data_IF_994207060897
#
_entry.id   IF_994207060897
#
_cell.length_a   1.000
_cell.length_b   1.000
_cell.length_c   1.000
_cell.angle_alpha   90.00
_cell.angle_beta   90.00
_cell.angle_gamma   90.00
#
_symmetry.space_group_name_H-M   'P 1'
#
loop_
_entity.id
_entity.type
_entity.pdbx_description
1 polymer ?
#
# COMPACT_ATOMS: atom_id res chain seq x y z
N UNK A 1 30.86 -1.94 10.18
CA UNK A 1 29.66 -2.21 10.79
C UNK A 1 28.35 -1.89 9.90
N UNK A 2 28.00 -2.57 8.77
CA UNK A 2 26.83 -2.72 8.24
C UNK A 2 25.57 -2.21 9.09
N UNK A 3 25.12 -0.49 9.43
CA UNK A 3 24.19 -0.36 10.48
C UNK A 3 23.01 -1.09 9.70
N UNK A 4 21.88 -2.06 10.62
CA UNK A 4 20.90 -2.34 10.50
C UNK A 4 19.89 -1.58 10.27
N UNK A 5 19.54 -1.50 8.82
CA UNK A 5 18.54 -0.42 8.39
C UNK A 5 17.38 -0.85 9.21
N UNK A 6 16.96 0.35 10.19
CA UNK A 6 15.67 -0.18 10.44
C UNK A 6 14.21 -0.54 9.99
N UNK A 7 13.97 -2.06 10.29
CA UNK A 7 13.43 -2.93 9.20
C UNK A 7 11.41 -2.15 9.50
N UNK A 8 11.42 -1.20 8.77
CA UNK A 8 10.16 -0.34 8.69
C UNK A 8 10.24 1.11 8.25
N UNK A 9 10.94 2.00 8.59
CA UNK A 9 10.83 3.09 7.75
C UNK A 9 10.33 3.85 6.20
N UNK A 10 9.89 3.97 5.66
CA UNK A 10 9.87 4.04 4.14
C UNK A 10 11.04 5.07 3.51
N UNK A 11 11.94 4.00 2.76
CA UNK A 11 13.17 5.38 2.12
C UNK A 11 12.29 6.30 1.52
N UNK A 12 11.91 7.16 2.18
CA UNK A 12 11.43 8.68 1.07
C UNK A 12 12.83 8.96 0.05
N UNK A 13 13.63 8.84 0.07
CA UNK A 13 14.56 8.88 -1.24
C UNK A 13 14.23 7.79 -2.12
N UNK A 14 13.91 6.57 -1.99
CA UNK A 14 13.29 5.43 -2.59
C UNK A 14 12.60 6.14 -3.53
N UNK A 15 10.82 6.50 -2.91
CA UNK A 15 9.94 6.62 -3.63
C UNK A 15 10.34 8.53 -4.24
N UNK A 16 11.29 8.86 -4.13
CA UNK A 16 11.55 9.86 -5.37
C UNK A 16 13.03 9.66 -6.49
N UNK A 17 13.06 8.73 -6.36
CA UNK A 17 13.69 7.99 -7.67
C UNK A 17 12.82 8.15 -8.79
N UNK A 18 13.17 8.43 -9.48
CA UNK A 18 12.32 8.64 -11.22
C UNK A 18 12.05 7.03 -12.07
N UNK A 19 12.78 6.29 -11.38
CA UNK A 19 12.37 4.81 -11.64
C UNK A 19 11.63 4.43 -11.11
N UNK A 20 11.31 4.53 -9.86
CA UNK A 20 10.92 4.02 -9.00
C UNK A 20 9.34 4.56 -9.07
N UNK A 21 9.58 5.70 -9.34
CA UNK A 21 8.03 6.56 -9.49
C UNK A 21 7.60 6.04 -10.88
N UNK A 22 8.26 5.41 -11.87
CA UNK A 22 7.85 4.69 -13.13
C UNK A 22 7.30 3.62 -12.95
N UNK A 23 7.67 2.65 -11.51
CA UNK A 23 7.04 1.24 -11.03
C UNK A 23 5.63 1.95 -10.89
N UNK A 24 5.25 2.98 -10.61
CA UNK A 24 3.63 3.20 -10.15
C UNK A 24 2.60 3.31 -11.80
N UNK A 25 3.20 3.36 -13.00
CA UNK A 25 2.43 3.55 -14.39
C UNK A 25 1.67 2.46 -13.98
N UNK A 26 1.57 1.05 -13.84
CA UNK A 26 0.67 0.19 -14.04
C UNK A 26 -0.47 0.51 -13.08
N UNK A 27 -0.12 0.80 -11.70
CA UNK A 27 -1.12 1.41 -10.28
C UNK A 27 -1.94 2.21 -11.19
N UNK A 28 -1.31 3.58 -11.36
CA UNK A 28 -1.60 4.68 -11.96
C UNK A 28 -2.90 4.55 -13.00
N UNK A 29 -2.92 3.27 -14.00
CA UNK A 29 -3.27 2.69 -15.33
C UNK A 29 -4.63 1.97 -14.48
N UNK A 30 -4.76 1.08 -13.42
CA UNK A 30 -5.15 0.39 -13.15
C UNK A 30 -6.65 1.53 -12.38
N UNK A 31 -5.92 2.30 -11.54
CA UNK A 31 -6.71 3.50 -10.75
C UNK A 31 -7.56 4.31 -11.82
N UNK A 32 -7.20 4.44 -13.02
CA UNK A 32 -8.13 5.42 -13.90
C UNK A 32 -8.75 4.13 -14.75
N UNK A 33 -8.35 3.07 -14.58
CA UNK A 33 -9.56 2.00 -15.36
C UNK A 33 -10.84 1.85 -14.07
N UNK A 34 -10.30 1.56 -13.21
CA UNK A 34 -11.51 1.02 -12.00
C UNK A 34 -11.87 1.83 -11.30
N UNK A 35 -11.06 3.64 -10.63
CA UNK A 35 -11.47 3.99 -9.76
C UNK A 35 -11.39 5.45 -10.39
N UNK A 36 -12.37 5.32 -12.19
CA UNK A 36 -12.47 6.76 -12.70
C UNK A 36 -13.31 7.56 -12.35
N UNK A 37 -14.79 7.28 -11.63
CA UNK A 37 -15.62 8.09 -10.89
C UNK A 37 -14.63 9.31 -9.71
N UNK A 38 -13.84 8.35 -9.05
CA UNK A 38 -12.76 9.07 -7.64
C UNK A 38 -11.68 10.00 -8.36
N UNK A 39 -11.08 9.50 -9.49
CA UNK A 39 -9.68 10.13 -10.07
C UNK A 39 -9.63 11.07 -11.03
N UNK A 40 -11.67 11.33 -11.18
CA UNK A 40 -11.72 12.35 -12.11
C UNK A 40 -11.70 13.63 -11.93
N UNK A 41 -11.46 13.76 -10.63
CA UNK A 41 -11.60 15.09 -10.09
C UNK A 41 -10.16 15.54 -9.90
N UNK A 42 -8.95 14.77 -9.61
CA UNK A 42 -7.73 14.76 -9.67
C UNK A 42 -7.16 13.80 -10.23
N UNK A 43 -6.54 14.05 -11.47
CA UNK A 43 -6.17 12.62 -12.04
C UNK A 43 -4.71 11.63 -11.08
N UNK A 44 -4.81 11.03 -10.90
CA UNK A 44 -3.37 10.40 -9.47
C UNK A 44 -2.14 10.63 -11.05
N UNK A 45 -1.09 11.21 -10.22
CA UNK A 45 0.45 11.06 -11.04
C UNK A 45 1.18 10.23 -10.59
N UNK A 46 2.02 9.46 -11.17
CA UNK A 46 3.22 8.35 -10.50
C UNK A 46 3.51 9.33 -9.70
N UNK A 47 4.08 10.23 -9.47
CA UNK A 47 4.98 10.89 -8.49
C UNK A 47 3.97 11.24 -7.31
N UNK A 48 2.71 11.75 -7.25
CA UNK A 48 1.53 11.59 -6.21
C UNK A 48 1.76 10.33 -5.54
N UNK A 49 1.71 9.43 -6.24
CA UNK A 49 1.29 7.85 -5.91
C UNK A 49 2.49 7.67 -5.08
N UNK A 50 3.39 7.65 -5.38
CA UNK A 50 4.65 7.43 -5.08
C UNK A 50 4.90 8.04 -3.60
N UNK A 51 4.47 9.60 -3.52
CA UNK A 51 4.51 10.16 -1.93
C UNK A 51 3.55 9.38 -0.92
N UNK A 52 2.09 9.41 -1.64
CA UNK A 52 1.21 9.13 -0.86
C UNK A 52 1.40 7.38 -0.28
N UNK A 53 1.69 6.29 -1.47
CA UNK A 53 2.74 5.31 -0.42
C UNK A 53 3.49 5.64 0.65
N UNK A 54 4.57 6.57 0.61
CA UNK A 54 5.69 7.19 1.59
C UNK A 54 4.98 7.68 2.59
N UNK A 55 3.97 7.93 2.61
CA UNK A 55 3.33 9.09 3.32
C UNK A 55 2.31 7.86 4.55
N UNK A 56 1.71 7.14 3.86
CA UNK A 56 1.23 5.59 4.17
C UNK A 56 2.16 5.09 5.05
N UNK A 57 3.26 4.73 4.41
CA UNK A 57 4.08 3.90 5.10
C UNK A 57 4.68 4.34 6.60
N UNK A 58 4.70 5.95 6.53
CA UNK A 58 5.21 6.64 7.59
C UNK A 58 4.22 6.55 8.77
N UNK A 59 3.07 6.97 8.54
CA UNK A 59 1.68 7.08 9.39
C UNK A 59 1.99 5.73 10.06
N UNK A 60 2.10 4.31 9.15
CA UNK A 60 2.19 2.97 9.65
C UNK A 60 2.93 3.01 10.51
N UNK A 61 4.37 3.10 10.36
CA UNK A 61 5.66 2.92 11.68
C UNK A 61 5.00 4.01 12.73
N UNK A 62 4.24 4.96 12.47
CA UNK A 62 4.64 6.31 13.98
C UNK A 62 3.44 5.86 14.69
N UNK A 63 1.93 4.97 14.23
CA UNK A 63 0.78 5.00 14.70
C UNK A 63 1.27 3.37 15.72
N UNK A 64 1.23 2.56 14.43
CA UNK A 64 0.98 0.78 14.94
C UNK A 64 2.69 -0.12 15.15
N UNK A 65 3.35 0.85 15.45
CA UNK A 65 4.76 0.82 15.39
C UNK A 65 5.41 0.63 17.39
N UNK A 66 4.33 1.87 17.86
CA UNK A 66 4.53 2.33 19.02
C UNK A 66 3.56 1.92 19.97
N UNK A 67 2.16 1.30 19.63
CA UNK A 67 1.04 1.33 20.80
C UNK A 67 0.79 -0.31 21.06
N UNK A 68 0.72 -1.13 21.34
CA UNK A 68 0.57 -2.17 21.56
C UNK A 68 -0.84 -2.49 21.40
N UNK A 69 -1.87 -1.43 22.57
CA UNK A 69 -3.30 -1.48 22.24
C UNK A 69 -3.80 -1.51 20.69
N UNK A 70 -3.21 -0.71 20.29
CA UNK A 70 -3.58 -0.28 18.57
C UNK A 70 -3.32 -1.73 18.00
N UNK A 71 -2.09 -2.35 17.85
CA UNK A 71 -1.81 -3.83 17.49
C UNK A 71 -2.99 -4.31 17.25
N UNK A 72 -3.52 -4.55 18.09
CA UNK A 72 -4.68 -5.63 18.10
C UNK A 72 -5.54 -5.53 17.61
N UNK A 73 -5.89 -4.03 17.08
CA UNK A 73 -7.18 -4.03 16.06
C UNK A 73 -6.34 -3.63 14.84
N UNK A 74 -5.26 -3.56 14.69
CA UNK A 74 -5.14 -3.06 13.36
C UNK A 74 -3.55 -4.19 12.50
N UNK A 75 -4.07 -5.14 11.77
CA UNK A 75 -2.90 -6.02 11.29
C UNK A 75 -1.76 -5.30 10.71
N UNK A 76 -0.51 -4.80 10.99
CA UNK A 76 0.21 -3.84 10.40
C UNK A 76 0.40 -4.43 8.78
N UNK A 77 0.48 -3.52 7.77
CA UNK A 77 0.30 -3.99 6.30
C UNK A 77 1.92 -4.75 6.27
N UNK A 78 1.98 -5.91 5.64
CA UNK A 78 3.74 -6.01 5.40
C UNK A 78 3.95 -5.05 4.04
N UNK A 79 5.19 -4.65 4.09
CA UNK A 79 5.97 -3.73 3.43
C UNK A 79 5.75 -4.34 2.02
N UNK A 80 5.95 -5.34 1.64
CA UNK A 80 5.56 -6.11 0.36
C UNK A 80 4.33 -5.52 -0.11
N UNK A 81 3.40 -5.54 -0.05
CA UNK A 81 2.16 -5.17 -0.21
C UNK A 81 2.03 -3.99 -0.65
N UNK A 82 3.04 -2.98 0.01
CA UNK A 82 3.57 -1.39 -0.68
C UNK A 82 4.26 -1.47 -2.00
N UNK A 83 4.98 -2.67 -1.68
CA UNK A 83 6.09 -2.97 -3.05
C UNK A 83 5.59 -3.35 -4.32
N UNK A 84 4.08 -4.16 -4.34
CA UNK A 84 3.62 -4.98 -5.45
C UNK A 84 2.97 -3.69 -6.47
N UNK A 85 3.49 -3.37 -7.41
CA UNK A 85 3.49 -2.66 -8.47
C UNK A 85 2.78 -3.37 -9.49
N UNK A 86 2.37 -4.48 -9.72
CA UNK A 86 1.47 -5.35 -10.57
C UNK A 86 0.40 -4.72 -10.77
N UNK A 87 0.01 -5.09 -12.16
CA UNK A 87 -1.14 -4.23 -12.34
C UNK A 87 -2.54 -5.22 -11.97
N UNK A 88 -3.10 -4.25 -10.87
CA UNK A 88 -4.35 -4.82 -9.64
C UNK A 88 -3.16 -5.69 -8.99
N UNK A 89 -2.34 -5.31 -8.44
CA UNK A 89 -1.59 -6.27 -7.04
C UNK A 89 -2.31 -5.26 -6.19
N UNK A 90 -1.69 -5.96 -5.04
CA UNK A 90 -1.97 -5.35 -3.78
C UNK A 90 -2.20 -3.46 -3.23
N UNK A 91 -0.97 -3.35 -4.12
CA UNK A 91 -0.52 -1.39 -4.03
C UNK A 91 -1.53 -1.23 -4.68
N UNK A 92 -2.01 -1.15 -5.51
CA UNK A 92 -3.30 -0.93 -6.64
C UNK A 92 -4.59 -0.93 -5.77
N UNK A 93 -5.22 -1.88 -5.01
CA UNK A 93 -6.30 -1.78 -4.13
C UNK A 93 -5.83 -1.44 -3.12
N UNK A 94 -4.85 -0.86 -2.52
CA UNK A 94 -4.39 -0.01 -1.10
C UNK A 94 -4.56 1.54 -1.86
N UNK A 95 -4.39 1.88 -2.87
CA UNK A 95 -4.22 2.93 -3.22
C UNK A 95 -5.69 3.36 -4.23
N UNK A 96 -6.65 2.74 -4.40
CA UNK A 96 -7.68 2.28 -4.78
C UNK A 96 -8.87 2.31 -3.99
N UNK A 97 -8.33 2.39 -2.53
CA UNK A 97 -9.29 2.57 -1.44
C UNK A 97 -9.08 3.73 -0.59
N UNK A 98 -7.88 3.92 -1.04
CA UNK A 98 -7.08 5.65 -0.50
C UNK A 98 -8.00 6.62 -1.51
N UNK A 99 -7.64 6.40 -2.57
CA UNK A 99 -8.54 7.55 -3.46
C UNK A 99 -10.04 7.52 -3.42
N UNK A 100 -10.98 6.62 -3.17
CA UNK A 100 -12.19 6.09 -2.92
C UNK A 100 -12.65 7.23 -1.31
N UNK A 101 -11.81 6.44 -0.30
CA UNK A 101 -12.27 7.61 1.11
C UNK A 101 -12.02 8.54 0.70
N UNK A 102 -10.71 9.16 0.30
CA UNK A 102 -10.73 10.91 -0.06
C UNK A 102 -12.04 11.00 -0.43
N UNK A 103 -12.11 10.78 -1.37
CA UNK A 103 -13.66 10.92 -2.35
C UNK A 103 -14.72 11.01 -1.33
N UNK A 104 -15.15 10.03 -0.76
CA UNK A 104 -15.81 9.69 -0.01
C UNK A 104 -16.13 10.36 0.91
N UNK A 105 -15.36 10.86 1.92
CA UNK A 105 -15.00 11.65 3.01
C UNK A 105 -14.64 13.07 2.95
N UNK A 106 -14.63 13.52 1.26
CA UNK A 106 -14.10 14.81 1.03
C UNK A 106 -12.57 15.39 1.64
N UNK A 107 -11.67 14.55 1.57
CA UNK A 107 -10.62 14.99 2.00
C UNK A 107 -9.90 16.02 0.95
N UNK A 108 -9.54 17.14 1.04
CA UNK A 108 -9.37 18.01 0.28
C UNK A 108 -7.50 17.77 0.02
N UNK A 109 -6.93 17.01 1.77
CA UNK A 109 -5.35 17.01 1.38
C UNK A 109 -5.21 15.29 2.17
N UNK A 110 -4.16 14.83 2.12
CA UNK A 110 -3.76 13.52 3.10
C UNK A 110 -3.16 14.56 4.14
N UNK A 111 -4.02 13.93 5.59
CA UNK A 111 -2.96 14.38 6.40
C UNK A 111 -3.02 13.82 7.80
N UNK A 112 -1.60 13.06 7.21
CA UNK A 112 -1.35 11.96 8.64
C UNK A 112 -0.61 12.16 9.24
N UNK A 113 -0.77 13.63 9.74
CA UNK A 113 0.50 13.83 10.72
C UNK A 113 0.00 14.63 11.78
N UNK A 114 -1.34 14.77 11.58
CA UNK A 114 -2.91 15.40 12.62
C UNK A 114 -3.20 14.26 13.35
N UNK A 115 -2.59 14.37 14.72
CA UNK A 115 -3.57 13.36 15.46
C UNK A 115 -5.15 14.01 15.75
N UNK A 116 -5.66 14.99 15.79
CA UNK A 116 -7.27 14.98 15.18
C UNK A 116 -7.77 14.21 14.26
N UNK A 117 -6.96 13.70 12.89
CA UNK A 117 -7.52 13.34 11.97
C UNK A 117 -7.10 11.49 12.26
N UNK A 118 -6.54 11.08 12.85
CA UNK A 118 -6.15 9.97 13.50
C UNK A 118 -7.30 8.73 13.20
N UNK A 119 -8.05 8.88 13.85
CA UNK A 119 -9.47 8.13 13.82
C UNK A 119 -10.13 8.08 12.50
N UNK A 120 -10.08 8.90 11.70
CA UNK A 120 -10.06 9.24 10.29
C UNK A 120 -9.43 7.72 9.27
N UNK A 121 -7.52 8.66 9.41
CA UNK A 121 -6.67 7.56 8.82
C UNK A 121 -6.83 6.24 9.61
N UNK A 122 -7.03 5.83 10.42
CA UNK A 122 -7.41 4.36 11.57
C UNK A 122 -8.17 3.71 10.50
N UNK A 123 -9.59 4.34 10.47
CA UNK A 123 -10.55 3.70 9.28
C UNK A 123 -10.15 3.43 8.05
N UNK A 124 -9.75 4.31 7.68
CA UNK A 124 -9.20 4.16 6.20
C UNK A 124 -8.00 2.99 6.20
N UNK A 125 -6.90 2.69 6.65
CA UNK A 125 -6.87 1.47 6.82
C UNK A 125 -7.14 0.58 7.42
N UNK A 126 -8.60 0.03 7.99
CA UNK A 126 -9.44 -1.41 8.46
C UNK A 126 -9.82 -1.15 6.74
N UNK A 127 -10.46 -0.15 6.31
CA UNK A 127 -11.36 -0.15 4.93
C UNK A 127 -10.33 -1.24 3.78
N UNK A 128 -9.12 -0.43 3.98
CA UNK A 128 -7.93 -1.28 2.79
C UNK A 128 -7.68 -2.49 3.63
N UNK A 129 -7.72 -3.03 4.80
CA UNK A 129 -7.22 -4.09 4.95
C UNK A 129 -8.22 -5.26 4.72
N UNK A 130 -9.70 -4.44 4.70
CA UNK A 130 -11.20 -5.49 4.56
C UNK A 130 -11.05 -5.47 3.18
N UNK A 131 -11.04 -4.22 2.06
CA UNK A 131 -10.99 -4.23 0.66
C UNK A 131 -10.18 -5.80 0.33
N UNK A 132 -8.69 -5.69 0.58
CA UNK A 132 -7.43 -6.46 0.24
C UNK A 132 -8.05 -8.06 0.62
N UNK A 133 -8.93 -8.03 2.14
CA UNK A 133 -9.46 -9.22 2.25
C UNK A 133 -10.73 -10.32 1.47
N UNK A 134 -11.50 -9.25 0.98
CA UNK A 134 -12.69 -9.27 -0.05
C UNK A 134 -12.10 -9.55 -1.12
N UNK A 135 -10.55 -8.89 -1.37
CA UNK A 135 -10.24 -9.00 -3.21
C UNK A 135 -9.23 -10.06 -3.17
N UNK A 136 -8.64 -10.67 -2.33
CA UNK A 136 -7.64 -10.96 -2.06
C UNK A 136 -8.14 -12.75 -1.29
N UNK A 137 -8.40 -13.88 -2.19
CA UNK A 137 -8.74 -15.04 -1.36
C UNK A 137 -7.92 -15.47 0.13
N UNK A 138 -8.56 -15.79 1.02
CA UNK A 138 -7.68 -16.62 2.41
C UNK A 138 -6.15 -17.02 2.01
N UNK A 139 -6.07 -17.83 1.02
CA UNK A 139 -5.06 -18.51 1.33
C UNK A 139 -3.61 -17.19 0.87
N UNK A 140 -4.15 -16.23 -0.15
CA UNK A 140 -3.26 -14.93 -0.35
C UNK A 140 -3.03 -14.52 0.75
N UNK A 141 -3.91 -14.01 1.84
CA UNK A 141 -3.26 -13.65 2.76
C UNK A 141 -2.70 -14.21 3.34
N UNK A 142 -2.83 -15.39 4.18
CA UNK A 142 -1.72 -16.36 4.96
C UNK A 142 -0.50 -16.52 4.36
N UNK A 143 -0.16 -16.25 2.72
CA UNK A 143 0.23 -15.96 1.75
C UNK A 143 1.90 -14.75 2.05
N UNK A 144 1.38 -14.26 2.20
CA UNK A 144 1.79 -12.63 2.36
C UNK A 144 2.25 -12.55 4.12
N UNK A 145 1.17 -12.75 5.05
CA UNK A 145 1.49 -12.77 6.50
C UNK A 145 2.47 -14.12 7.10
N UNK A 146 2.52 -15.27 6.63
CA UNK A 146 3.39 -16.25 6.71
C UNK A 146 5.05 -16.48 5.36
N UNK A 147 5.64 -15.77 6.50
CA UNK A 147 7.00 -15.54 6.13
C UNK A 147 7.79 -16.90 5.04
N UNK A 148 7.19 -18.16 5.53
CA UNK A 148 7.52 -19.62 4.52
C UNK A 148 7.22 -19.51 3.46
N UNK A 149 5.87 -19.27 2.94
CA UNK A 149 5.25 -19.06 2.03
C UNK A 149 5.13 -18.06 0.95
N UNK A 150 5.86 -17.50 0.90
CA UNK A 150 6.69 -16.32 0.35
C UNK A 150 7.42 -16.66 -0.70
N UNK A 151 8.62 -17.65 -0.23
CA UNK A 151 9.81 -18.07 -1.02
C UNK A 151 9.07 -19.09 -1.86
N UNK A 152 8.19 -19.79 -2.18
CA UNK A 152 7.84 -21.00 -2.88
C UNK A 152 6.65 -19.64 -3.71
N UNK A 153 6.17 -19.14 -3.85
CA UNK A 153 5.89 -18.49 -4.70
C UNK A 153 6.32 -18.04 -5.60
N UNK A 154 7.55 -17.03 -5.03
CA UNK A 154 7.93 -16.42 -5.97
C UNK A 154 9.32 -17.65 -7.20
N UNK A 155 9.24 -18.68 -6.71
CA UNK A 155 9.72 -19.89 -7.38
C UNK A 155 8.76 -20.25 -8.57
N UNK A 156 7.48 -20.69 -8.40
CA UNK A 156 6.35 -20.59 -9.43
C UNK A 156 6.35 -19.72 -9.95
N UNK A 157 6.18 -18.19 -9.82
CA UNK A 157 5.96 -17.19 -10.64
C UNK A 157 7.12 -17.30 -11.73
N UNK A 158 8.50 -17.39 -11.20
CA UNK A 158 9.34 -17.35 -11.99
C UNK A 158 9.66 -18.56 -13.02
N UNK A 159 9.00 -19.76 -12.66
CA UNK A 159 8.97 -20.70 -13.67
C UNK A 159 7.50 -20.90 -14.37
N UNK A 160 6.68 -20.10 -14.44
CA UNK A 160 5.64 -19.64 -15.44
C UNK A 160 5.55 -18.51 -16.96
N UNK A 161 7.08 -18.34 -17.11
CA UNK A 161 7.26 -17.47 -17.95
C UNK A 161 7.95 -17.85 -19.33
N UNK A 162 8.49 -18.90 -19.24
CA UNK A 162 9.69 -19.65 -20.29
C UNK A 162 8.41 -21.00 -20.90
N UNK A 163 7.23 -20.77 -21.98
CA UNK A 163 7.41 -21.79 -23.00
C UNK A 163 8.56 -21.81 -23.58
N UNK A 164 9.21 -23.12 -23.30
CA UNK A 164 10.15 -23.29 -24.41
C UNK A 164 9.33 -24.77 -25.08
#
# INVERSE_FOLDING_TARGET
MAARKKDGAPDWKYYEITETIALFEPVKQYLLKNCKKYVQVEPPTNKSLATLTAQLLQFQEDNFGKDVSKQALLTKLPMKMFMDFSSGGSLCVILANVVKTKMEQGWRRFDFQSPSRMDRNVELFLNIEKALKETFPKEWYNRYFDCNATAQWFAEQTTASFPG
#
